data_IF_461113422822
#
_entry.id   IF_461113422822
#
_cell.length_a   1.000
_cell.length_b   1.000
_cell.length_c   1.000
_cell.angle_alpha   90.00
_cell.angle_beta   90.00
_cell.angle_gamma   90.00
#
_symmetry.space_group_name_H-M   'P 1'
#
loop_
_entity.id
_entity.type
_entity.pdbx_description
1 polymer ?
#
# COMPACT_ATOMS: atom_id res chain seq x y z
N UNK A 1 52.98 9.37 32.51
CA UNK A 1 51.91 9.09 31.50
C UNK A 1 50.70 9.12 31.61
N UNK A 2 49.54 9.92 30.83
CA UNK A 2 48.28 9.56 31.01
C UNK A 2 47.80 8.67 29.92
N UNK A 3 47.63 7.68 30.09
CA UNK A 3 46.52 6.52 28.85
C UNK A 3 45.55 7.46 28.57
N UNK A 4 45.76 8.14 27.56
CA UNK A 4 44.88 8.46 27.20
C UNK A 4 43.51 7.31 26.30
N UNK A 5 42.86 7.06 27.31
CA UNK A 5 41.35 6.04 27.05
C UNK A 5 40.84 6.60 25.98
N UNK A 6 40.89 6.02 24.88
CA UNK A 6 40.36 6.21 23.42
C UNK A 6 38.78 6.48 24.01
N UNK A 7 37.60 7.30 23.16
CA UNK A 7 36.55 7.37 23.36
C UNK A 7 35.76 6.44 23.17
N UNK A 8 35.04 5.36 24.39
CA UNK A 8 34.41 4.21 24.00
C UNK A 8 33.29 4.79 23.22
N UNK A 9 33.13 5.14 21.64
CA UNK A 9 31.75 5.23 21.06
C UNK A 9 32.16 5.21 19.68
N UNK A 10 32.70 4.49 19.41
CA UNK A 10 32.55 4.26 17.48
C UNK A 10 32.09 2.51 17.44
N UNK A 11 31.16 2.34 16.79
CA UNK A 11 30.58 0.71 16.16
C UNK A 11 32.22 0.00 15.72
N UNK A 12 32.17 -0.76 17.09
CA UNK A 12 33.61 -1.80 17.26
C UNK A 12 33.75 -2.47 16.12
N UNK A 13 32.58 -3.23 15.56
CA UNK A 13 32.29 -3.71 14.01
C UNK A 13 32.69 -3.43 13.23
N UNK A 14 32.04 -2.33 12.77
CA UNK A 14 32.61 -1.02 11.50
C UNK A 14 33.98 -0.72 11.58
N UNK A 15 34.68 -0.56 12.62
CA UNK A 15 35.95 -0.22 12.63
C UNK A 15 36.64 -1.32 12.66
N UNK A 16 36.32 -2.65 13.22
CA UNK A 16 37.34 -4.05 12.73
C UNK A 16 36.98 -4.46 11.44
N UNK A 17 35.66 -4.19 10.57
CA UNK A 17 35.95 -4.35 9.04
C UNK A 17 36.54 -3.28 8.08
N UNK A 18 36.36 -1.98 8.72
CA UNK A 18 37.71 -1.20 7.90
C UNK A 18 38.99 -1.28 7.99
N UNK A 19 39.25 -1.97 9.16
CA UNK A 19 41.11 -2.28 9.73
C UNK A 19 41.31 -3.86 8.81
N UNK A 20 40.16 -4.64 8.42
CA UNK A 20 40.41 -5.77 7.46
C UNK A 20 41.17 -5.41 6.03
N UNK A 21 39.98 -4.55 5.52
CA UNK A 21 40.50 -4.14 4.23
C UNK A 21 41.48 -2.21 3.91
N UNK A 22 41.78 -1.77 5.01
CA UNK A 22 43.01 -0.77 5.14
C UNK A 22 44.53 -1.71 5.14
N UNK A 23 44.38 -2.59 5.42
CA UNK A 23 46.00 -3.03 6.27
C UNK A 23 46.66 -3.14 6.90
N UNK A 24 46.44 -2.33 7.47
CA UNK A 24 47.34 -1.88 8.63
C UNK A 24 47.88 0.10 8.18
N UNK A 25 47.54 0.52 6.90
CA UNK A 25 47.16 1.67 7.02
C UNK A 25 46.15 2.73 7.54
N UNK A 26 46.52 3.85 7.56
CA UNK A 26 45.51 4.91 7.86
C UNK A 26 44.69 5.39 7.36
N UNK A 27 44.39 4.94 5.70
CA UNK A 27 43.22 5.46 4.73
C UNK A 27 43.35 4.25 4.13
N UNK A 28 41.92 3.77 3.84
CA UNK A 28 41.00 2.53 2.98
C UNK A 28 41.45 3.26 1.57
N UNK A 29 42.56 2.41 0.20
CA UNK A 29 42.75 3.24 -0.70
C UNK A 29 41.24 2.55 -1.68
N UNK A 30 41.06 3.54 -2.81
CA UNK A 30 39.98 2.86 -3.63
C UNK A 30 40.24 1.22 -4.38
N UNK A 31 41.28 0.71 -4.50
CA UNK A 31 41.68 -0.56 -4.77
C UNK A 31 40.88 -1.96 -3.65
N UNK A 32 41.10 -0.80 -2.51
CA UNK A 32 40.60 -1.79 -1.48
C UNK A 32 39.63 -1.56 -0.90
N UNK A 33 38.66 -0.57 -1.16
CA UNK A 33 37.39 -0.40 -0.86
C UNK A 33 36.87 -1.39 -2.06
N UNK A 34 36.93 -1.45 -3.25
CA UNK A 34 36.49 -1.72 -4.58
C UNK A 34 36.42 -3.45 -4.11
N UNK A 35 37.40 -4.29 -3.10
CA UNK A 35 37.10 -5.55 -3.06
C UNK A 35 36.21 -5.79 -1.59
N UNK A 36 36.63 -4.63 -1.00
CA UNK A 36 34.92 -4.41 0.01
C UNK A 36 33.73 -4.58 -0.33
N UNK A 37 33.63 -3.93 -1.58
CA UNK A 37 32.47 -3.69 -2.29
C UNK A 37 31.82 -5.10 -3.17
N UNK A 38 32.97 -5.84 -3.59
CA UNK A 38 33.09 -6.98 -4.28
C UNK A 38 32.58 -8.40 -3.16
N UNK A 39 33.17 -8.11 -2.54
CA UNK A 39 32.84 -9.26 -1.36
C UNK A 39 32.22 -9.51 -0.48
N UNK A 40 31.77 -7.78 0.20
CA UNK A 40 30.68 -8.08 1.44
C UNK A 40 29.92 -7.10 0.82
N UNK A 41 29.54 -6.29 0.39
CA UNK A 41 28.32 -5.45 -0.53
C UNK A 41 27.80 -6.95 -1.59
N UNK A 42 28.94 -7.63 -1.96
CA UNK A 42 28.36 -8.25 -3.34
C UNK A 42 27.92 -7.79 -3.94
N UNK A 43 28.68 -6.41 -4.54
CA UNK A 43 28.67 -5.66 -6.26
C UNK A 43 29.04 -6.04 -6.72
N UNK A 44 29.44 -7.10 -7.36
CA UNK A 44 29.91 -8.34 -8.62
C UNK A 44 30.82 -7.38 -9.86
N UNK A 45 29.20 -6.14 -10.26
CA UNK A 45 29.76 -5.52 -11.03
C UNK A 45 30.63 -3.58 -10.67
N UNK A 46 31.11 -4.00 -9.78
CA UNK A 46 31.72 -3.11 -9.57
C UNK A 46 32.77 -2.97 -9.93
N UNK A 47 33.32 -1.60 -10.61
CA UNK A 47 34.85 -1.99 -10.86
C UNK A 47 35.64 -0.22 -9.97
N UNK A 48 36.74 0.47 -10.21
CA UNK A 48 37.51 0.94 -9.71
C UNK A 48 36.67 2.45 -9.72
N UNK A 49 35.58 3.13 -10.87
CA UNK A 49 35.26 4.18 -11.03
C UNK A 49 34.15 4.00 -9.64
N UNK A 50 33.40 2.99 -9.82
CA UNK A 50 32.01 3.21 -8.88
C UNK A 50 33.24 3.40 -7.73
N UNK A 51 34.47 2.73 -7.10
CA UNK A 51 34.70 3.28 -5.55
C UNK A 51 35.53 4.51 -5.40
N UNK A 52 35.54 5.30 -6.45
CA UNK A 52 36.09 6.88 -6.71
C UNK A 52 35.08 7.35 -6.39
N UNK A 53 33.94 7.22 -7.07
CA UNK A 53 32.61 7.89 -7.38
C UNK A 53 31.87 7.80 -5.47
N UNK A 54 32.00 6.82 -4.64
CA UNK A 54 31.90 6.65 -3.15
C UNK A 54 32.48 7.57 -2.36
N UNK A 55 34.13 7.35 -2.83
CA UNK A 55 35.33 8.21 -2.04
C UNK A 55 34.66 9.74 -2.14
N UNK A 56 34.69 10.59 -3.28
CA UNK A 56 34.22 11.49 -3.67
C UNK A 56 32.72 11.86 -3.26
N UNK A 57 31.81 11.10 -2.82
CA UNK A 57 30.84 11.11 -2.31
C UNK A 57 30.82 11.27 -0.66
N UNK A 58 31.27 10.16 0.15
CA UNK A 58 31.62 10.25 1.71
C UNK A 58 33.00 10.78 1.90
N UNK A 59 34.30 10.79 1.71
CA UNK A 59 35.03 11.06 1.94
C UNK A 59 35.01 12.35 2.65
N UNK A 60 35.26 13.28 3.67
CA UNK A 60 35.16 14.78 3.86
C UNK A 60 36.88 15.32 3.97
N UNK A 61 37.90 14.64 4.12
CA UNK A 61 39.43 15.28 4.13
C UNK A 61 39.67 14.93 2.68
N UNK A 62 40.07 16.02 2.44
CA UNK A 62 40.48 16.49 1.38
C UNK A 62 41.78 16.23 0.94
N UNK A 63 42.72 15.93 1.49
CA UNK A 63 44.19 15.16 1.18
C UNK A 63 43.70 13.32 0.65
N UNK A 64 42.81 13.32 1.93
CA UNK A 64 42.08 11.66 1.55
C UNK A 64 41.89 11.10 -0.23
N UNK A 65 40.70 12.44 -0.71
CA UNK A 65 39.70 12.28 -1.16
C UNK A 65 41.34 12.76 -2.87
N UNK A 66 41.54 13.47 -2.57
CA UNK A 66 42.71 13.56 -4.04
C UNK A 66 43.69 12.55 -3.68
N UNK A 67 43.68 11.86 -2.84
CA UNK A 67 44.56 10.85 -3.18
C UNK A 67 43.97 8.83 -3.00
N UNK A 68 42.63 9.47 -3.79
CA UNK A 68 41.99 8.30 -3.92
C UNK A 68 42.00 7.07 -2.50
N UNK A 69 41.73 7.85 -1.48
CA UNK A 69 41.35 7.07 -0.06
C UNK A 69 40.45 7.25 0.60
N UNK A 70 39.84 6.63 1.09
CA UNK A 70 38.92 6.64 2.84
C UNK A 70 39.30 6.78 4.05
N UNK A 71 38.93 7.54 4.80
CA UNK A 71 39.50 7.29 5.91
C UNK A 71 38.32 6.56 6.99
N UNK A 72 37.91 6.33 8.10
CA UNK A 72 37.31 5.53 9.03
C UNK A 72 36.04 6.31 8.80
N UNK A 73 36.27 7.60 9.13
CA UNK A 73 34.85 8.72 9.12
C UNK A 73 34.07 8.47 7.63
N UNK A 74 35.42 8.47 6.45
CA UNK A 74 34.50 8.41 5.30
C UNK A 74 33.55 7.12 5.04
N UNK A 75 34.01 5.98 5.38
CA UNK A 75 33.99 4.47 5.69
C UNK A 75 32.66 4.56 6.56
N UNK A 76 32.18 4.81 7.26
CA UNK A 76 31.59 4.90 8.55
C UNK A 76 29.93 5.67 7.48
N UNK A 77 30.45 6.78 7.18
CA UNK A 77 29.29 7.47 6.63
C UNK A 77 28.91 6.79 5.32
N UNK A 78 29.96 5.67 4.48
CA UNK A 78 29.12 5.66 3.65
C UNK A 78 28.58 4.26 4.17
N UNK A 79 29.08 3.65 4.79
CA UNK A 79 27.87 2.05 5.64
C UNK A 79 26.64 2.39 6.33
N UNK A 80 26.75 4.22 6.92
CA UNK A 80 25.28 4.41 7.42
C UNK A 80 24.16 5.22 6.49
N UNK A 81 24.95 5.45 5.02
CA UNK A 81 23.91 6.27 3.53
C UNK A 81 23.13 5.05 3.22
N UNK A 82 22.28 5.45 1.85
CA UNK A 82 21.47 4.85 1.28
C UNK A 82 21.87 3.41 0.29
N UNK A 83 22.90 4.32 -0.09
CA UNK A 83 23.48 3.30 -1.10
C UNK A 83 24.20 1.69 -0.09
N UNK A 84 24.45 1.67 1.70
CA UNK A 84 24.21 0.36 2.01
C UNK A 84 22.87 0.33 2.58
N UNK A 85 21.54 0.69 2.17
CA UNK A 85 20.07 0.57 1.91
C UNK A 85 20.36 -1.19 2.15
N UNK A 86 19.85 -1.90 2.80
CA UNK A 86 19.31 -3.22 3.07
C UNK A 86 18.52 -3.25 1.62
N UNK A 87 17.41 -2.44 1.63
CA UNK A 87 16.31 -2.27 1.19
C UNK A 87 17.10 -2.23 -0.47
N UNK A 88 16.77 -3.10 -1.31
CA UNK A 88 17.06 -2.63 -2.97
C UNK A 88 16.33 -1.72 -3.65
N UNK A 89 17.03 -0.91 -3.95
CA UNK A 89 16.37 0.34 -4.33
C UNK A 89 15.63 0.13 -6.14
N UNK A 90 16.17 -0.70 -6.73
CA UNK A 90 15.50 -0.93 -8.01
C UNK A 90 14.10 -1.08 -7.54
N UNK A 91 13.46 -1.96 -6.25
CA UNK A 91 12.50 -2.08 -5.58
C UNK A 91 11.86 -0.85 -5.39
N UNK A 92 12.08 0.45 -5.22
CA UNK A 92 11.66 1.66 -4.69
C UNK A 92 10.78 2.11 -5.01
N UNK A 93 10.56 1.77 -6.95
CA UNK A 93 10.01 2.28 -7.72
C UNK A 93 8.83 0.82 -8.05
N UNK A 94 7.88 1.24 -9.14
CA UNK A 94 7.02 -0.33 -9.46
C UNK A 94 8.15 -0.77 -11.00
N UNK A 95 8.45 -2.06 -10.19
CA UNK A 95 9.32 -2.64 -11.30
C UNK A 95 8.65 -4.37 -11.85
N UNK A 96 7.48 -4.25 -11.24
CA UNK A 96 6.59 -5.89 -11.58
C UNK A 96 6.32 -5.34 -12.77
N UNK A 97 5.11 -6.50 -13.91
CA UNK A 97 4.66 -6.56 -14.60
C UNK A 97 3.33 -6.36 -13.42
N UNK A 98 2.45 -4.98 -14.10
CA UNK A 98 1.13 -4.81 -13.69
C UNK A 98 0.21 -4.57 -14.48
N UNK A 99 -0.08 -6.17 -15.51
CA UNK A 99 -0.94 -6.07 -16.27
C UNK A 99 -1.56 -7.20 -16.55
N UNK A 100 -1.01 -8.17 -15.50
CA UNK A 100 -1.87 -9.52 -15.10
C UNK A 100 -2.59 -9.37 -14.48
N UNK A 101 -3.61 -10.17 -13.86
CA UNK A 101 -5.19 -10.05 -13.38
C UNK A 101 -4.82 -9.99 -11.67
N UNK A 102 -5.80 -9.27 -11.63
CA UNK A 102 -5.60 -8.77 -9.62
C UNK A 102 -5.39 -10.16 -9.06
N UNK A 103 -6.01 -11.19 -9.54
CA UNK A 103 -5.73 -12.09 -8.74
C UNK A 103 -4.01 -12.94 -8.23
N UNK A 104 -3.62 -12.55 -9.51
CA UNK A 104 -1.25 -12.51 -9.71
C UNK A 104 -0.96 -11.53 -8.66
N UNK A 105 -1.94 -11.12 -7.69
CA UNK A 105 -1.21 -9.84 -6.38
C UNK A 105 -1.08 -9.81 -5.16
N UNK A 106 -0.57 -9.79 -4.31
CA UNK A 106 -1.00 -9.31 -3.28
C UNK A 106 -1.05 -8.18 -2.84
N UNK A 107 -2.65 -8.01 -2.37
CA UNK A 107 -3.09 -6.31 -2.54
C UNK A 107 -2.66 -6.13 -0.67
N UNK A 108 -2.38 -4.68 -0.25
CA UNK A 108 -2.63 -4.67 0.79
C UNK A 108 -3.41 -3.95 1.49
N UNK A 109 -3.83 -5.06 2.58
CA UNK A 109 -5.22 -4.59 3.08
C UNK A 109 -5.45 -4.27 4.24
N UNK A 110 -6.75 -3.81 4.96
CA UNK A 110 -6.83 -3.17 5.96
C UNK A 110 -8.36 -4.00 6.50
N UNK A 111 -8.12 -4.37 7.72
CA UNK A 111 -9.92 -4.60 8.51
C UNK A 111 -10.03 -3.84 9.26
N UNK A 112 -11.24 -3.62 9.53
CA UNK A 112 -12.13 -2.59 10.33
C UNK A 112 -11.60 -1.35 10.18
N UNK A 113 -11.53 -0.69 8.87
CA UNK A 113 -10.39 0.52 9.14
C UNK A 113 -10.58 1.57 9.45
N UNK A 114 -11.80 1.57 10.01
CA UNK A 114 -12.70 2.68 10.63
C UNK A 114 -11.81 3.08 11.91
N UNK A 115 -11.66 1.46 12.64
CA UNK A 115 -10.90 1.84 14.22
C UNK A 115 -9.46 2.47 14.39
N UNK A 116 -9.69 3.08 15.00
CA UNK A 116 -8.06 3.50 15.65
C UNK A 116 -7.76 2.78 17.08
N UNK A 117 -8.72 2.19 17.43
CA UNK A 117 -8.26 1.07 18.80
C UNK A 117 -8.97 0.05 18.93
N UNK A 118 -9.03 -0.64 19.76
CA UNK A 118 -9.59 -1.78 20.03
C UNK A 118 -11.21 -2.46 19.39
N UNK A 119 -11.00 -3.30 19.40
CA UNK A 119 -12.29 -4.02 18.81
C UNK A 119 -13.90 -3.77 19.02
N UNK A 120 -13.96 -3.29 21.05
CA UNK A 120 -15.17 -3.38 21.57
C UNK A 120 -15.76 -2.02 21.71
N UNK A 121 -14.55 -1.33 22.25
CA UNK A 121 -14.40 0.03 22.94
C UNK A 121 -14.02 0.94 22.08
N UNK A 122 -13.20 0.77 21.20
CA UNK A 122 -12.30 1.62 20.72
C UNK A 122 -13.40 3.07 19.54
N UNK A 123 -11.65 3.59 19.29
CA UNK A 123 -12.90 4.93 18.39
C UNK A 123 -13.15 4.45 16.97
N UNK A 124 -13.84 4.73 16.49
CA UNK A 124 -14.07 5.22 14.99
C UNK A 124 -13.52 6.38 14.61
N UNK A 125 -12.51 6.81 13.66
CA UNK A 125 -12.20 7.67 13.00
C UNK A 125 -11.56 7.97 11.15
N UNK A 126 -11.72 9.23 10.69
CA UNK A 126 -11.39 9.48 9.58
C UNK A 126 -9.99 9.36 9.33
N UNK A 127 -9.09 9.51 10.32
CA UNK A 127 -7.76 9.25 10.16
C UNK A 127 -7.30 7.98 10.15
N UNK A 128 -8.18 7.03 10.30
CA UNK A 128 -7.84 5.45 10.27
C UNK A 128 -7.31 5.37 8.17
N UNK A 129 -8.41 5.75 8.22
CA UNK A 129 -8.76 5.72 6.32
C UNK A 129 -7.66 6.53 5.99
N UNK A 130 -7.54 7.69 6.51
CA UNK A 130 -6.30 8.64 5.98
C UNK A 130 -4.72 7.53 5.91
N UNK A 131 -4.57 7.49 7.32
CA UNK A 131 -3.65 6.48 7.62
C UNK A 131 -2.94 5.52 7.16
N UNK A 132 -4.36 4.34 6.31
CA UNK A 132 -4.01 3.19 5.64
C UNK A 132 -3.63 3.59 4.55
N UNK A 133 -4.56 4.81 3.64
CA UNK A 133 -4.45 4.78 2.18
C UNK A 133 -2.94 5.66 2.20
N UNK A 134 -2.27 6.38 3.06
CA UNK A 134 -1.26 6.96 3.34
C UNK A 134 -0.24 6.13 3.00
N UNK A 135 -0.35 4.67 4.14
CA UNK A 135 0.72 3.54 3.83
C UNK A 135 0.39 2.42 2.73
N UNK A 136 0.08 3.13 2.30
CA UNK A 136 -0.31 2.42 0.64
C UNK A 136 -1.36 1.12 0.81
N UNK A 137 -2.01 0.97 1.68
CA UNK A 137 -3.46 0.07 1.91
C UNK A 137 -4.51 0.29 0.53
N UNK A 138 -5.00 -0.93 -0.38
CA UNK A 138 -5.53 -0.54 -1.46
C UNK A 138 -6.93 -1.43 -1.19
N UNK A 139 -7.21 -2.21 0.23
CA UNK A 139 -8.15 -2.47 0.00
C UNK A 139 -8.78 -2.04 1.27
N UNK A 140 -10.05 -1.11 1.67
CA UNK A 140 -10.36 -1.01 2.94
C UNK A 140 -11.87 -1.20 3.22
N UNK A 141 -11.76 -1.95 4.50
CA UNK A 141 -13.31 -2.32 5.11
C UNK A 141 -14.51 -1.04 5.47
N UNK A 142 -15.67 -0.90 5.74
CA UNK A 142 -16.80 -0.17 5.61
C UNK A 142 -17.74 -1.46 6.35
N UNK A 143 -17.99 -0.68 7.61
CA UNK A 143 -19.28 -1.76 8.03
C UNK A 143 -20.21 -0.91 7.93
N UNK A 144 -21.17 -0.87 7.13
CA UNK A 144 -22.32 -0.05 7.19
C UNK A 144 -23.74 -0.46 7.68
N UNK A 145 -24.19 0.46 8.38
CA UNK A 145 -25.30 0.32 9.59
C UNK A 145 -25.87 1.37 9.42
N UNK A 146 -27.31 1.07 9.45
CA UNK A 146 -28.72 2.38 9.47
C UNK A 146 -27.77 3.55 10.60
N UNK A 147 -28.05 4.77 10.51
CA UNK A 147 -28.09 6.49 11.21
C UNK A 147 -29.33 6.60 11.59
N UNK A 148 -29.45 7.40 12.24
CA UNK A 148 -30.65 8.65 12.62
C UNK A 148 -30.27 9.43 11.02
N UNK A 149 -31.72 10.25 10.99
CA UNK A 149 -32.24 10.90 9.81
C UNK A 149 -31.85 10.51 8.38
N UNK A 150 -31.99 9.48 8.18
CA UNK A 150 -31.77 8.71 7.39
C UNK A 150 -30.21 8.74 6.41
N UNK A 151 -29.46 8.95 7.70
CA UNK A 151 -27.64 9.04 7.11
C UNK A 151 -27.05 8.08 7.94
N UNK A 152 -26.87 6.73 6.93
CA UNK A 152 -26.09 5.75 6.88
C UNK A 152 -24.21 6.11 7.82
N UNK A 153 -24.23 5.03 8.88
CA UNK A 153 -23.33 4.68 9.51
C UNK A 153 -21.99 4.10 9.52
N UNK A 154 -21.05 4.03 10.00
CA UNK A 154 -19.81 3.11 9.83
C UNK A 154 -19.51 2.85 11.61
N UNK A 155 -18.91 2.10 11.88
CA UNK A 155 -18.44 1.33 13.08
C UNK A 155 -19.00 -0.19 12.90
N UNK A 156 -18.42 -0.65 14.66
CA UNK A 156 -18.05 -2.00 14.30
C UNK A 156 -19.54 -2.26 14.77
N UNK A 157 -20.75 -3.55 14.66
CA UNK A 157 -21.60 -3.80 14.93
C UNK A 157 -22.07 -4.42 16.22
N UNK A 158 -23.12 -4.32 17.10
CA UNK A 158 -23.03 -4.71 18.54
C UNK A 158 -21.79 -4.68 19.57
N UNK A 159 -21.32 -3.33 19.28
CA UNK A 159 -20.45 -2.98 20.28
C UNK A 159 -20.29 -1.90 20.71
N UNK A 160 -19.39 -1.08 21.43
CA UNK A 160 -19.28 0.19 21.97
C UNK A 160 -18.40 1.10 21.10
N UNK A 161 -18.71 0.95 19.86
CA UNK A 161 -17.06 1.75 19.41
C UNK A 161 -17.97 3.08 19.03
N UNK A 162 -17.44 3.86 18.70
CA UNK A 162 -17.88 5.60 18.41
C UNK A 162 -18.68 5.47 16.61
N UNK A 163 -19.38 6.14 16.29
CA UNK A 163 -19.61 6.43 14.58
C UNK A 163 -19.24 7.43 14.02
N UNK A 164 -19.49 6.72 12.96
CA UNK A 164 -19.40 7.93 11.59
C UNK A 164 -19.54 8.09 11.00
N UNK A 165 -19.89 8.92 10.05
CA UNK A 165 -20.84 9.16 8.87
C UNK A 165 -20.05 8.11 7.87
N UNK A 166 -21.03 7.44 6.99
CA UNK A 166 -20.42 7.28 5.77
C UNK A 166 -20.20 7.55 4.73
N UNK A 167 -20.67 8.70 4.29
CA UNK A 167 -20.62 10.01 3.58
C UNK A 167 -18.78 10.65 3.41
N UNK A 168 -18.65 10.64 5.13
CA UNK A 168 -17.94 11.31 5.77
C UNK A 168 -16.43 10.49 5.23
N UNK A 169 -16.24 9.01 5.27
CA UNK A 169 -16.08 7.91 5.01
C UNK A 169 -14.94 7.83 3.56
N UNK A 170 -16.46 7.69 2.43
CA UNK A 170 -16.35 8.25 1.16
C UNK A 170 -15.83 9.12 0.61
N UNK A 171 -15.91 10.27 1.39
CA UNK A 171 -15.13 11.72 0.95
C UNK A 171 -13.63 11.69 1.49
N UNK A 172 -13.55 11.17 2.25
CA UNK A 172 -12.21 10.58 3.04
C UNK A 172 -11.40 9.86 1.68
N UNK A 173 -12.10 8.78 1.21
CA UNK A 173 -11.35 7.84 0.75
C UNK A 173 -11.20 8.48 -1.09
N UNK A 174 -12.08 9.65 -1.33
CA UNK A 174 -11.91 10.12 -2.80
C UNK A 174 -11.12 11.10 -3.35
N UNK A 175 -10.59 11.92 -1.86
CA UNK A 175 -9.50 12.30 -1.51
C UNK A 175 -7.94 12.49 -1.35
N UNK A 176 -8.22 10.58 -0.67
CA UNK A 176 -6.77 9.94 -0.24
C UNK A 176 -6.50 9.41 -0.77
N UNK A 177 -7.34 8.44 -2.00
CA UNK A 177 -7.40 7.24 -2.43
C UNK A 177 -6.03 7.08 -3.28
N UNK A 178 -5.74 7.99 -3.70
CA UNK A 178 -4.58 8.26 -5.09
C UNK A 178 -3.20 9.13 -4.79
N UNK A 179 -2.69 9.48 -3.22
CA UNK A 179 -2.21 10.05 -3.02
C UNK A 179 -0.65 9.42 -3.19
N UNK A 180 -0.47 8.03 -3.09
CA UNK A 180 0.61 7.51 -2.90
C UNK A 180 0.93 6.58 -3.91
N UNK A 181 0.00 5.85 -4.78
CA UNK A 181 -0.32 4.56 -5.50
C UNK A 181 -1.45 5.22 -6.48
N UNK A 182 -0.98 5.19 -7.74
CA UNK A 182 -2.29 5.13 -8.55
C UNK A 182 -3.34 4.24 -9.26
N UNK A 183 -3.04 3.08 -8.13
CA UNK A 183 -3.24 1.73 -8.65
C UNK A 183 -4.77 1.46 -8.08
N UNK A 184 -5.78 0.64 -8.06
CA UNK A 184 -7.34 0.46 -7.79
C UNK A 184 -7.31 0.48 -6.24
N UNK A 185 -8.31 0.96 -5.30
CA UNK A 185 -9.05 1.16 -4.72
C UNK A 185 -9.91 0.41 -4.34
N UNK A 186 -9.92 -1.40 -3.41
CA UNK A 186 -10.90 -1.72 -3.39
C UNK A 186 -11.98 -0.88 -1.99
N UNK A 187 -13.12 -1.18 -2.03
CA UNK A 187 -14.18 -0.70 -1.34
C UNK A 187 -14.81 -2.01 -0.44
N UNK A 188 -14.84 -2.95 0.50
CA UNK A 188 -15.52 -3.89 1.08
C UNK A 188 -16.10 -3.55 2.39
N UNK A 189 -17.57 -3.46 1.30
CA UNK A 189 -18.54 -3.17 2.10
C UNK A 189 -19.55 -4.26 2.92
N UNK A 190 -19.11 -4.10 4.56
CA UNK A 190 -20.32 -5.01 5.27
C UNK A 190 -21.53 -4.35 5.45
N UNK A 191 -22.30 -4.99 4.47
CA UNK A 191 -23.85 -3.81 4.81
C UNK A 191 -24.86 -4.44 5.48
N UNK A 192 -25.47 -4.13 6.69
CA UNK A 192 -26.13 -3.76 7.62
C UNK A 192 -27.86 -3.11 7.14
N UNK A 193 -27.44 -1.92 6.57
CA UNK A 193 -27.79 -0.86 6.19
C UNK A 193 -29.88 -1.65 5.90
N UNK A 194 -30.79 -1.12 6.00
CA UNK A 194 -32.01 -0.95 5.40
C UNK A 194 -31.82 -0.43 4.19
N UNK A 195 -33.03 -0.85 3.05
CA UNK A 195 -32.95 -0.73 1.76
C UNK A 195 -33.31 0.93 1.33
N UNK A 196 -33.92 1.44 2.36
CA UNK A 196 -33.83 3.40 2.16
C UNK A 196 -32.26 3.92 2.56
N UNK A 197 -31.81 3.24 3.21
CA UNK A 197 -30.62 3.75 3.80
C UNK A 197 -29.52 3.07 2.90
N UNK A 198 -29.53 2.18 2.11
CA UNK A 198 -28.59 1.70 0.76
C UNK A 198 -28.71 2.50 -0.49
N UNK A 199 -29.99 2.76 -0.78
CA UNK A 199 -30.15 3.82 -1.81
C UNK A 199 -29.68 5.24 -1.54
N UNK A 200 -29.28 5.80 -0.32
CA UNK A 200 -28.70 6.72 0.30
C UNK A 200 -27.26 6.33 0.07
N UNK A 201 -26.51 5.49 0.40
CA UNK A 201 -25.04 4.81 0.20
C UNK A 201 -24.93 4.62 -1.16
N UNK A 202 -25.39 4.43 -2.05
CA UNK A 202 -25.37 4.15 -3.49
C UNK A 202 -25.49 5.71 -4.17
N UNK A 203 -26.27 6.55 -3.70
CA UNK A 203 -26.40 8.25 -4.01
C UNK A 203 -24.85 8.31 -3.73
N UNK A 204 -24.39 8.62 -2.40
CA UNK A 204 -23.01 8.88 -2.07
C UNK A 204 -21.84 8.23 -2.52
N UNK A 205 -21.92 7.03 -3.07
CA UNK A 205 -20.75 6.50 -3.38
C UNK A 205 -20.37 6.74 -5.29
N UNK A 206 -21.98 7.32 -5.88
CA UNK A 206 -21.98 7.71 -6.96
C UNK A 206 -21.81 9.07 -7.15
N UNK A 207 -22.22 10.27 -6.32
CA UNK A 207 -22.37 11.53 -6.21
C UNK A 207 -20.89 12.11 -5.76
N UNK A 208 -20.36 11.33 -4.96
CA UNK A 208 -18.87 11.70 -4.50
C UNK A 208 -17.57 11.13 -5.40
N UNK A 209 -18.00 9.58 -5.53
CA UNK A 209 -16.27 9.03 -6.35
C UNK A 209 -16.82 9.44 -7.45
N UNK A 210 -17.65 9.59 -8.21
CA UNK A 210 -17.78 10.21 -9.80
C UNK A 210 -17.34 9.42 -10.46
N UNK A 211 -16.36 9.76 -11.36
CA UNK A 211 -15.60 9.12 -12.23
C UNK A 211 -14.82 8.06 -11.92
N UNK A 212 -14.29 8.18 -10.89
CA UNK A 212 -13.35 7.28 -10.52
C UNK A 212 -13.90 5.83 -9.58
N UNK A 213 -15.37 5.83 -9.47
CA UNK A 213 -16.14 4.85 -8.87
C UNK A 213 -16.47 3.61 -10.38
N UNK A 214 -16.15 2.42 -10.42
CA UNK A 214 -16.47 1.53 -11.28
C UNK A 214 -17.39 0.98 -11.52
N UNK A 215 -18.30 1.61 -12.60
CA UNK A 215 -19.94 1.13 -12.28
C UNK A 215 -20.42 0.28 -13.52
N UNK A 216 -19.56 -0.04 -14.09
CA UNK A 216 -19.64 -0.41 -15.50
C UNK A 216 -19.19 -1.98 -15.91
N UNK A 217 -18.81 -3.02 -16.30
CA UNK A 217 -18.10 -4.15 -16.00
C UNK A 217 -17.28 -3.77 -17.51
N UNK A 218 -15.99 -4.00 -17.51
CA UNK A 218 -15.49 -3.78 -18.55
C UNK A 218 -15.41 -3.95 -19.35
N UNK A 219 -15.16 -3.70 -20.89
CA UNK A 219 -14.75 -4.42 -21.99
C UNK A 219 -13.60 -5.28 -22.35
N UNK A 220 -12.81 -6.46 -21.59
CA UNK A 220 -11.99 -6.71 -21.60
C UNK A 220 -11.98 -7.93 -22.14
N UNK A 221 -11.49 -8.25 -23.39
CA UNK A 221 -11.48 -9.36 -24.39
C UNK A 221 -11.81 -10.89 -23.63
N UNK A 222 -11.43 -11.07 -22.36
CA UNK A 222 -10.78 -12.81 -21.91
C UNK A 222 -11.61 -13.07 -20.88
N UNK A 223 -12.19 -14.51 -21.37
CA UNK A 223 -12.41 -15.30 -20.47
C UNK A 223 -12.52 -15.48 -19.02
N UNK A 224 -12.75 -15.00 -18.72
CA UNK A 224 -13.84 -14.65 -17.36
C UNK A 224 -12.33 -14.31 -15.94
N UNK A 225 -11.53 -13.23 -16.49
CA UNK A 225 -10.51 -13.56 -15.53
C UNK A 225 -10.66 -12.27 -15.08
N UNK A 226 -10.61 -11.41 -13.88
CA UNK A 226 -10.77 -10.00 -13.36
C UNK A 226 -9.61 -9.13 -14.19
N UNK A 227 -10.23 -7.74 -13.90
CA UNK A 227 -9.21 -6.69 -14.35
C UNK A 227 -7.83 -6.41 -14.08
N UNK A 228 -6.52 -6.35 -14.75
CA UNK A 228 -5.49 -5.43 -13.95
C UNK A 228 -5.09 -4.45 -13.31
N UNK A 229 -4.30 -4.37 -12.45
CA UNK A 229 -3.91 -2.89 -11.59
C UNK A 229 -4.02 -1.67 -12.54
N UNK A 230 -3.55 -1.75 -14.01
CA UNK A 230 -3.03 -0.51 -14.64
C UNK A 230 -4.47 0.17 -14.77
N UNK A 231 -5.58 -0.65 -14.69
CA UNK A 231 -7.24 -0.23 -15.55
C UNK A 231 -7.86 1.00 -14.87
N UNK A 232 -7.05 1.65 -13.53
CA UNK A 232 -7.28 2.74 -12.92
C UNK A 232 -8.43 3.14 -12.01
N UNK A 233 -9.23 2.42 -11.44
CA UNK A 233 -10.62 2.53 -11.00
C UNK A 233 -10.90 2.23 -9.55
N UNK A 234 -11.69 2.68 -8.83
CA UNK A 234 -12.24 2.03 -7.41
C UNK A 234 -13.66 1.38 -7.86
N UNK A 235 -13.06 0.02 -7.42
CA UNK A 235 -13.80 -1.31 -7.35
C UNK A 235 -14.44 -1.07 -6.16
N UNK A 236 -16.00 -1.45 -5.78
CA UNK A 236 -16.84 -1.49 -4.53
C UNK A 236 -17.17 -3.11 -4.41
N UNK A 237 -16.79 -3.94 -3.39
CA UNK A 237 -17.61 -5.20 -3.15
C UNK A 237 -18.02 -5.34 -2.53
N UNK A 238 -19.08 -6.44 -2.32
CA UNK A 238 -20.33 -6.44 -0.80
C UNK A 238 -20.74 -7.47 -0.71
N UNK A 239 -20.68 -8.31 0.38
CA UNK A 239 -21.22 -9.81 0.79
C UNK A 239 -20.59 -11.17 -0.31
N UNK A 240 -20.50 -12.03 0.15
CA UNK A 240 -20.10 -13.54 -0.38
C UNK A 240 -20.57 -13.61 -2.11
N UNK A 241 -19.30 -14.26 -2.66
CA UNK A 241 -20.04 -14.93 -3.82
C UNK A 241 -20.62 -15.99 -4.09
N UNK A 242 -21.92 -15.43 -4.89
CA UNK A 242 -22.53 -16.65 -5.13
C UNK A 242 -22.44 -16.71 -6.59
N UNK A 243 -21.82 -17.71 -7.26
CA UNK A 243 -21.28 -17.11 -9.19
C UNK A 243 -22.87 -17.78 -9.24
N UNK A 244 -23.51 -16.80 -10.53
CA UNK A 244 -24.52 -16.91 -11.79
C UNK A 244 -24.65 -16.32 -12.69
N UNK A 245 -23.81 -16.60 -13.89
CA UNK A 245 -23.66 -15.92 -14.99
C UNK A 245 -25.21 -15.66 -15.66
N UNK A 246 -25.75 -14.34 -15.59
CA UNK A 246 -27.13 -14.12 -16.56
C UNK A 246 -26.75 -12.46 -17.01
N UNK A 247 -26.51 -12.43 -18.64
CA UNK A 247 -27.50 -11.23 -19.09
C UNK A 247 -27.08 -9.99 -19.47
N UNK A 248 -25.77 -9.71 -20.41
CA UNK A 248 -25.76 -8.50 -21.33
C UNK A 248 -26.63 -7.89 -21.71
N UNK A 249 -26.55 -6.71 -22.32
CA UNK A 249 -27.17 -5.81 -22.67
C UNK A 249 -28.50 -4.87 -22.23
N UNK A 250 -27.77 -3.50 -22.03
CA UNK A 250 -28.87 -2.39 -21.50
C UNK A 250 -28.11 -1.27 -21.86
N UNK A 251 -27.68 -0.50 -23.09
CA UNK A 251 -27.86 0.51 -23.64
C UNK A 251 -29.59 0.85 -23.80
N UNK A 252 -29.82 2.17 -23.32
CA UNK A 252 -30.72 2.82 -23.27
C UNK A 252 -31.82 2.79 -22.17
N UNK A 253 -31.70 2.53 -20.61
CA UNK A 253 -32.81 2.78 -19.78
C UNK A 253 -32.21 4.39 -18.86
N UNK A 254 -33.51 4.93 -18.04
CA UNK A 254 -33.24 6.00 -17.26
C UNK A 254 -32.71 5.83 -16.12
N UNK A 255 -31.75 6.71 -15.60
CA UNK A 255 -30.33 6.63 -14.87
C UNK A 255 -31.50 5.98 -13.38
N UNK A 256 -32.24 6.41 -12.90
CA UNK A 256 -33.34 5.59 -11.63
C UNK A 256 -33.54 4.31 -12.10
N UNK A 257 -33.37 3.76 -13.04
CA UNK A 257 -33.45 1.89 -13.52
C UNK A 257 -31.87 1.46 -13.69
N UNK A 258 -30.96 2.09 -13.78
CA UNK A 258 -29.42 1.67 -13.48
C UNK A 258 -29.14 1.90 -12.10
N UNK A 259 -29.19 2.52 -11.51
CA UNK A 259 -29.22 2.69 -9.95
C UNK A 259 -29.72 1.48 -9.26
N UNK A 260 -31.00 0.94 -9.73
CA UNK A 260 -32.11 -0.39 -9.48
C UNK A 260 -30.88 -1.86 -9.61
N UNK A 261 -30.37 -1.54 -10.98
CA UNK A 261 -29.66 -2.95 -11.50
C UNK A 261 -28.52 -3.22 -10.92
N UNK A 262 -27.79 -2.05 -10.36
CA UNK A 262 -26.18 -2.17 -9.70
C UNK A 262 -26.49 -2.39 -8.02
N UNK A 263 -27.86 -1.96 -7.93
CA UNK A 263 -27.87 -2.58 -6.51
C UNK A 263 -28.81 -4.08 -6.34
N UNK A 264 -29.18 -4.33 -7.51
CA UNK A 264 -29.50 -5.80 -7.28
C UNK A 264 -28.18 -6.93 -7.85
N UNK A 265 -27.36 -6.28 -8.54
CA UNK A 265 -26.09 -7.60 -8.91
C UNK A 265 -24.88 -6.93 -7.75
N UNK A 266 -25.03 -6.35 -7.25
CA UNK A 266 -23.84 -5.38 -6.17
C UNK A 266 -24.16 -6.28 -4.72
N UNK A 267 -25.88 -5.85 -4.05
CA UNK A 267 -25.86 -6.08 -2.93
C UNK A 267 -27.38 -6.98 -2.60
N UNK A 268 -27.44 -7.85 -3.85
CA UNK A 268 -28.70 -8.80 -3.40
C UNK A 268 -28.06 -10.09 -4.32
N UNK A 269 -27.42 -11.16 -3.93
CA UNK A 269 -27.57 -12.71 -4.66
C UNK A 269 -28.98 -13.19 -4.50
N UNK A 270 -29.52 -13.63 -5.38
CA UNK A 270 -30.92 -14.46 -5.72
C UNK A 270 -31.10 -15.58 -4.14
N UNK A 271 -31.93 -15.34 -3.73
CA UNK A 271 -32.40 -15.67 -2.41
C UNK A 271 -32.78 -17.51 -3.64
N UNK A 272 -32.43 -18.48 -3.09
CA UNK A 272 -32.92 -19.91 -3.34
C UNK A 272 -33.93 -20.38 -3.06
N UNK A 273 -34.96 -20.58 -3.98
CA UNK A 273 -36.17 -20.88 -3.49
C UNK A 273 -36.00 -22.24 -2.97
N UNK A 274 -36.53 -22.56 -1.17
CA UNK A 274 -36.35 -24.18 -1.06
C UNK A 274 -37.05 -24.73 -2.13
N UNK A 275 -37.04 -25.73 -2.55
CA UNK A 275 -37.81 -26.74 -3.45
C UNK A 275 -38.13 -27.62 -2.03
N UNK A 276 -39.32 -27.30 -1.92
CA UNK A 276 -39.92 -28.62 -1.06
C UNK A 276 -39.75 -29.85 -1.36
N UNK A 277 -39.05 -30.77 -1.05
CA UNK A 277 -39.62 -32.31 -1.59
C UNK A 277 -39.60 -33.06 -0.14
N UNK A 278 -40.35 -33.38 -0.20
CA UNK A 278 -41.20 -34.42 0.63
C UNK A 278 -40.49 -35.72 0.94
N UNK A 279 -39.70 -36.66 2.02
CA UNK A 279 -39.65 -37.74 1.78
C UNK A 279 -39.96 -37.98 3.70
#
# INVERSE_FOLDING_TARGET
MKKNKAPSSRRAEIQHLYQCYASGQTTLPACALLKFLQKEQMELTADEETAENLIDRYEIEETARESRSMTFEGFLRYMESKDCCVFDRAHASVYQDMDQPLTSYFISSSHNTYLTGDQLVGKSHLDAYVCALRKGCRCLEIDCWDGPDMEPVVYHGYTLTTKILFKDVITTVEQHAFEVSAYPVILSLENHCSREQQEVMAQYLISILGEKLLRTPLDHPTTGDLPSPNFGVCEVTGGRPTVTPAAASLAHEPIAARCRKIYKDCFYPAKKQKSNESA
#
